data_IF_087799128848
#
_entry.id   IF_087799128848
#
_cell.length_a   1.000
_cell.length_b   1.000
_cell.length_c   1.000
_cell.angle_alpha   90.00
_cell.angle_beta   90.00
_cell.angle_gamma   90.00
#
_symmetry.space_group_name_H-M   'P 1'
#
loop_
_entity.id
_entity.type
_entity.pdbx_description
1 polymer ?
#
# COMPACT_ATOMS: atom_id res chain seq x y z
N UNK A 1 -7.71 -13.12 23.74
CA UNK A 1 -7.67 -11.67 23.42
C UNK A 1 -8.25 -12.17 21.56
N UNK A 2 -9.42 -11.50 21.29
CA UNK A 2 -10.00 -11.56 19.78
C UNK A 2 -9.38 -10.49 19.08
N UNK A 3 -8.63 -11.32 18.12
CA UNK A 3 -8.05 -10.68 16.70
C UNK A 3 -9.41 -10.50 15.96
N UNK A 4 -9.58 -9.08 15.80
CA UNK A 4 -10.54 -8.82 14.65
C UNK A 4 -9.67 -9.95 13.39
N UNK A 5 -10.85 -11.25 13.14
CA UNK A 5 -10.45 -11.92 11.79
C UNK A 5 -10.96 -10.86 10.59
N UNK A 6 -10.39 -10.04 9.95
CA UNK A 6 -10.47 -9.10 9.01
C UNK A 6 -10.10 -10.15 7.67
N UNK A 7 -11.63 -10.93 7.52
CA UNK A 7 -11.18 -11.39 6.44
C UNK A 7 -11.16 -10.45 5.24
N UNK A 8 -10.52 -10.02 4.64
CA UNK A 8 -10.28 -9.84 3.74
C UNK A 8 -11.32 -10.45 2.48
N UNK A 9 -12.53 -9.76 1.52
CA UNK A 9 -13.52 -10.39 0.81
C UNK A 9 -12.32 -11.82 0.31
N UNK A 10 -13.21 -13.06 0.45
CA UNK A 10 -12.82 -13.91 -0.19
C UNK A 10 -13.20 -13.82 -1.47
N UNK A 11 -11.53 -13.90 -2.42
CA UNK A 11 -12.13 -13.58 -3.90
C UNK A 11 -13.19 -14.96 -4.56
N UNK A 12 -14.27 -14.03 -4.51
CA UNK A 12 -15.41 -15.12 -4.77
C UNK A 12 -14.81 -15.30 -6.44
N UNK A 13 -15.39 -16.65 -7.08
CA UNK A 13 -15.47 -16.77 -8.49
C UNK A 13 -16.61 -15.97 -8.54
N UNK A 14 -16.73 -15.00 -9.23
CA UNK A 14 -17.80 -14.70 -9.91
C UNK A 14 -17.66 -13.17 -10.01
N UNK A 15 -16.55 -12.64 -9.40
CA UNK A 15 -16.20 -11.04 -9.32
C UNK A 15 -16.28 -10.66 -10.69
N UNK A 16 -16.68 -8.96 -10.65
CA UNK A 16 -16.50 -7.93 -11.93
C UNK A 16 -15.33 -7.76 -12.34
N UNK A 17 -14.77 -8.46 -13.37
CA UNK A 17 -13.35 -8.32 -13.93
C UNK A 17 -13.25 -7.12 -14.36
N UNK A 18 -14.06 -5.98 -14.51
CA UNK A 18 -13.74 -4.89 -15.61
C UNK A 18 -13.02 -3.58 -14.32
N UNK A 19 -12.85 -3.73 -13.48
CA UNK A 19 -12.26 -3.06 -12.32
C UNK A 19 -10.57 -3.62 -12.53
N UNK A 20 -9.95 -2.45 -13.53
CA UNK A 20 -8.60 -2.92 -13.76
C UNK A 20 -7.97 -2.52 -12.11
N UNK A 21 -8.01 -1.82 -11.26
CA UNK A 21 -7.77 -1.28 -10.20
C UNK A 21 -7.64 -2.74 -9.18
N UNK A 22 -8.81 -3.06 -8.91
CA UNK A 22 -9.24 -4.15 -8.04
C UNK A 22 -8.37 -5.34 -8.12
N UNK A 23 -8.83 -5.45 -9.87
CA UNK A 23 -7.90 -7.03 -10.24
C UNK A 23 -6.50 -6.93 -9.73
N UNK A 24 -5.68 -5.81 -10.01
CA UNK A 24 -4.01 -5.34 -9.65
C UNK A 24 -3.79 -5.53 -8.41
N UNK A 25 -4.42 -5.25 -7.05
CA UNK A 25 -4.29 -4.99 -6.13
C UNK A 25 -4.49 -6.33 -5.78
N UNK A 26 -6.03 -7.59 -5.87
CA UNK A 26 -5.75 -8.47 -5.45
C UNK A 26 -4.93 -9.69 -6.17
N UNK A 27 -4.41 -9.68 -7.31
CA UNK A 27 -3.61 -10.25 -7.41
C UNK A 27 -2.13 -10.04 -6.86
N UNK A 28 -1.55 -8.69 -6.62
CA UNK A 28 -0.59 -8.47 -5.75
C UNK A 28 -0.64 -8.99 -4.41
N UNK A 29 -1.35 -8.42 -3.90
CA UNK A 29 -2.09 -9.10 -2.69
C UNK A 29 -1.58 -10.84 -2.34
N UNK A 30 -1.95 -11.45 -2.97
CA UNK A 30 -1.83 -13.36 -3.41
C UNK A 30 -0.72 -13.36 -3.58
N UNK A 31 0.12 -12.61 -4.20
CA UNK A 31 1.73 -13.38 -4.38
C UNK A 31 2.64 -12.49 -3.41
N UNK A 32 2.41 -11.38 -3.11
CA UNK A 32 3.31 -10.88 -1.62
C UNK A 32 2.84 -11.44 -0.62
N UNK A 33 1.66 -11.60 -0.33
CA UNK A 33 1.56 -12.44 1.46
C UNK A 33 2.05 -14.16 1.48
N UNK A 34 2.15 -14.71 0.51
CA UNK A 34 2.73 -16.11 -0.20
C UNK A 34 4.81 -15.52 0.45
N UNK A 35 5.03 -14.17 -0.15
CA UNK A 35 6.19 -13.90 0.12
C UNK A 35 6.39 -13.69 1.65
N UNK A 36 5.39 -12.80 2.13
CA UNK A 36 5.55 -12.08 3.67
C UNK A 36 5.70 -13.32 4.51
N UNK A 37 4.55 -14.25 4.23
CA UNK A 37 4.76 -15.73 5.31
C UNK A 37 5.71 -16.60 5.14
N UNK A 38 6.49 -16.31 4.52
CA UNK A 38 8.09 -17.18 4.38
C UNK A 38 8.79 -16.38 4.49
N UNK A 39 9.02 -14.66 4.56
CA UNK A 39 9.90 -13.76 5.23
C UNK A 39 9.79 -13.81 6.47
N UNK A 40 8.33 -14.13 7.20
CA UNK A 40 8.12 -13.73 8.36
C UNK A 40 7.51 -12.56 8.75
N UNK A 41 7.49 -11.73 7.69
CA UNK A 41 6.91 -10.31 7.59
C UNK A 41 5.44 -10.08 8.28
N UNK A 42 4.76 -9.25 8.95
CA UNK A 42 3.76 -9.19 8.60
C UNK A 42 3.35 -7.38 8.36
N UNK A 43 4.17 -6.99 7.37
CA UNK A 43 4.48 -5.47 7.24
C UNK A 43 4.95 -5.47 5.40
N UNK A 44 4.02 -5.05 4.82
CA UNK A 44 4.46 -5.38 3.46
C UNK A 44 3.45 -3.93 2.60
N UNK A 45 4.23 -3.20 1.42
CA UNK A 45 3.39 -3.10 0.38
C UNK A 45 2.84 -3.71 -0.56
N UNK A 46 0.95 -3.46 -0.87
CA UNK A 46 0.50 -4.10 -1.71
C UNK A 46 0.45 -3.36 -3.24
N UNK A 47 0.28 -2.36 -3.23
CA UNK A 47 0.25 -1.87 -4.81
C UNK A 47 1.08 -0.67 -4.18
N UNK A 48 2.11 -0.06 -5.78
CA UNK A 48 2.86 1.41 -6.04
C UNK A 48 2.30 2.01 -6.90
N UNK A 49 1.51 3.01 -7.01
CA UNK A 49 1.33 3.30 -8.34
C UNK A 49 1.52 2.66 -9.46
N UNK A 50 1.35 1.22 -9.45
CA UNK A 50 1.12 0.44 -10.69
C UNK A 50 0.30 0.86 -11.51
N UNK A 51 -0.47 1.45 -11.88
CA UNK A 51 -1.59 2.08 -13.00
C UNK A 51 -1.35 3.57 -13.21
N UNK A 52 -1.60 3.96 -13.71
CA UNK A 52 -1.13 5.96 -13.83
C UNK A 52 -2.67 6.58 -13.38
N UNK A 53 -3.26 6.21 -13.73
CA UNK A 53 -4.66 6.73 -12.85
C UNK A 53 -5.07 6.55 -11.73
N UNK A 54 -4.08 5.73 -11.22
CA UNK A 54 -4.30 5.26 -9.63
C UNK A 54 -3.17 5.59 -8.94
N UNK A 55 -2.88 6.99 -8.77
CA UNK A 55 -1.47 7.60 -8.07
C UNK A 55 -1.48 7.08 -6.59
N UNK A 56 -1.56 5.94 -6.30
CA UNK A 56 -1.84 5.67 -4.41
C UNK A 56 -0.42 4.60 -3.88
N UNK A 57 -0.55 4.16 -3.06
CA UNK A 57 0.12 3.11 -2.90
C UNK A 57 -0.93 2.50 -1.33
N UNK A 58 -1.07 1.57 -1.13
CA UNK A 58 -1.51 1.21 -0.30
C UNK A 58 -0.77 -0.72 0.34
N UNK A 59 -0.31 -0.28 1.76
CA UNK A 59 0.83 -0.85 2.68
C UNK A 59 -0.06 -1.15 3.41
N UNK A 60 0.25 -3.15 4.17
CA UNK A 60 -0.39 -3.47 4.98
C UNK A 60 0.29 -3.69 6.27
N UNK A 61 -0.05 -3.33 7.63
CA UNK A 61 0.51 -3.75 8.64
C UNK A 61 0.01 -4.51 9.69
N UNK A 62 0.39 -5.77 10.01
CA UNK A 62 -0.06 -6.71 10.65
C UNK A 62 -1.82 -6.85 11.29
N UNK A 63 -2.20 -7.20 9.68
CA UNK A 63 -3.87 -6.74 9.51
C UNK A 63 -4.75 -5.63 9.46
N UNK A 64 -4.19 -4.16 9.96
CA UNK A 64 -4.49 -3.28 9.12
C UNK A 64 -3.88 -2.32 7.55
N UNK A 65 -4.96 -1.94 7.02
CA UNK A 65 -4.33 -1.05 5.55
C UNK A 65 -3.99 0.11 5.85
N UNK A 66 -3.31 0.51 5.38
CA UNK A 66 -2.77 1.91 4.96
C UNK A 66 -2.80 2.54 3.26
N UNK A 67 -3.30 3.32 3.30
CA UNK A 67 -3.60 4.68 2.10
C UNK A 67 -3.14 5.42 1.94
N UNK A 68 -2.11 6.02 1.16
CA UNK A 68 -1.03 6.66 0.68
C UNK A 68 -1.99 7.51 -1.04
N UNK A 69 -2.09 8.74 -0.96
CA UNK A 69 -2.33 9.23 -2.21
C UNK A 69 -1.31 10.27 -2.65
N UNK A 70 -1.39 10.19 -3.91
CA UNK A 70 0.23 11.17 -4.20
C UNK A 70 -0.51 11.74 -5.57
N UNK A 71 0.33 13.40 -5.77
CA UNK A 71 -0.12 13.44 -7.01
C UNK A 71 -0.33 12.97 -8.37
N UNK A 72 -0.99 13.48 -9.32
CA UNK A 72 -0.90 12.43 -10.89
C UNK A 72 0.88 13.17 -11.57
N UNK A 73 0.89 14.00 -11.02
CA UNK A 73 2.20 14.84 -11.24
C UNK A 73 3.38 13.64 -11.31
N UNK A 74 3.71 12.66 -12.02
CA UNK A 74 4.82 12.01 -11.45
C UNK A 74 6.29 12.22 -12.01
N UNK A 75 6.05 13.50 -12.93
CA UNK A 75 7.27 14.06 -13.73
C UNK A 75 7.93 15.59 -13.27
N UNK A 76 6.87 15.98 -12.04
CA UNK A 76 7.42 16.96 -10.56
C UNK A 76 8.15 16.21 -9.35
N UNK A 77 8.75 14.50 -9.72
CA UNK A 77 9.31 13.98 -8.65
C UNK A 77 10.80 14.53 -8.90
N UNK A 78 11.24 15.58 -8.88
CA UNK A 78 12.18 16.22 -7.95
C UNK A 78 11.79 16.71 -6.19
N UNK A 79 11.73 15.71 -5.62
CA UNK A 79 11.49 16.00 -4.29
C UNK A 79 12.75 17.55 -4.09
N UNK A 80 12.01 18.44 -3.88
CA UNK A 80 13.30 19.65 -3.51
C UNK A 80 13.91 19.47 -2.56
N UNK A 81 15.48 19.97 -2.27
CA UNK A 81 16.20 19.90 -0.91
C UNK A 81 15.55 20.36 0.22
N UNK A 82 14.53 21.08 -0.18
CA UNK A 82 13.49 21.95 0.57
C UNK A 82 12.47 21.07 1.46
N UNK A 83 11.93 20.22 0.24
CA UNK A 83 11.14 18.92 1.39
C UNK A 83 11.51 18.59 2.14
N UNK A 84 12.48 17.78 1.82
CA UNK A 84 13.56 17.10 2.34
C UNK A 84 13.79 17.12 3.96
N UNK A 85 14.05 18.94 3.87
CA UNK A 85 14.37 19.13 5.18
C UNK A 85 13.44 19.85 5.76
N UNK A 86 12.33 20.36 5.03
CA UNK A 86 10.89 20.57 6.16
C UNK A 86 11.07 18.91 6.62
N UNK A 87 10.45 17.86 6.28
CA UNK A 87 10.40 16.56 6.93
C UNK A 87 11.35 16.05 7.77
N UNK A 88 12.68 16.91 8.07
CA UNK A 88 13.94 16.39 9.00
C UNK A 88 13.48 17.00 10.20
N UNK A 89 12.88 18.72 9.88
CA UNK A 89 12.90 19.58 10.99
C UNK A 89 11.39 19.08 11.63
N UNK A 90 10.59 18.76 10.58
CA UNK A 90 8.88 18.41 11.51
C UNK A 90 9.48 16.99 12.20
N UNK A 91 10.18 16.08 11.96
CA UNK A 91 10.27 14.94 12.66
C UNK A 91 11.61 15.11 13.86
N UNK A 92 11.55 15.94 14.48
CA UNK A 92 12.75 16.08 15.70
C UNK A 92 12.00 15.58 17.17
N UNK A 93 10.70 15.19 16.84
CA UNK A 93 9.59 14.62 17.83
C UNK A 93 9.30 13.10 17.67
N UNK A 94 9.76 12.24 18.52
CA UNK A 94 8.95 10.79 18.24
C UNK A 94 9.06 10.16 16.96
N UNK A 95 10.59 9.36 17.34
CA UNK A 95 10.31 7.47 16.01
C UNK A 95 9.87 7.26 17.65
N UNK A 96 8.34 6.67 17.00
CA UNK A 96 7.92 5.21 16.81
C UNK A 96 7.17 4.86 15.86
#
# INVERSE_FOLDING_TARGET
MNKPSFFLPIILDGEDKSSTIKNRIRKNYRHIRKWAKRSQTNCFRIYDRDIKEYPLAIDFYDGRFSVHFFSYDRDLNEASAQSYEEINQADKRNIV
#
